data_IF_866040159651
#
_entry.id   IF_866040159651
#
_cell.length_a   1.000
_cell.length_b   1.000
_cell.length_c   1.000
_cell.angle_alpha   90.00
_cell.angle_beta   90.00
_cell.angle_gamma   90.00
#
_symmetry.space_group_name_H-M   'P 1'
#
loop_
_entity.id
_entity.type
_entity.pdbx_description
1 polymer ?
#
# COMPACT_ATOMS: atom_id res chain seq x y z
N UNK A 1 -11.25 -3.24 13.76
CA UNK A 1 -10.80 -1.71 13.74
C UNK A 1 -11.18 -1.51 12.66
N UNK A 2 -11.14 -0.39 11.89
CA UNK A 2 -11.90 0.48 11.08
C UNK A 2 -10.75 0.25 10.03
N UNK A 3 -10.97 0.29 8.17
CA UNK A 3 -10.42 0.07 7.03
C UNK A 3 -9.73 0.86 6.89
N UNK A 4 -9.96 2.09 6.95
CA UNK A 4 -9.33 3.40 7.30
C UNK A 4 -7.73 3.01 8.25
N UNK A 5 -7.97 2.54 9.42
CA UNK A 5 -7.12 2.16 9.87
C UNK A 5 -6.19 1.01 9.78
N UNK A 6 -7.06 -0.15 9.09
CA UNK A 6 -6.11 -1.33 8.36
C UNK A 6 -4.76 -0.55 7.51
N UNK A 7 -5.52 -0.02 6.80
CA UNK A 7 -4.84 0.75 5.79
C UNK A 7 -3.69 1.79 6.45
N UNK A 8 -3.73 2.24 7.69
CA UNK A 8 -2.72 3.17 7.75
C UNK A 8 -1.65 1.81 9.11
N UNK A 9 -1.99 1.07 9.30
CA UNK A 9 -1.05 -0.13 10.06
C UNK A 9 -0.62 -1.07 8.71
N UNK A 10 -0.97 -1.11 7.74
CA UNK A 10 -0.28 -1.57 6.55
C UNK A 10 1.01 -0.84 6.30
N UNK A 11 0.28 0.61 6.29
CA UNK A 11 1.84 1.88 5.75
C UNK A 11 2.84 1.42 6.71
N UNK A 12 2.41 1.60 8.10
CA UNK A 12 3.32 1.44 9.08
C UNK A 12 4.22 0.03 9.26
N UNK A 13 3.49 -1.04 9.14
CA UNK A 13 4.46 -2.09 8.82
C UNK A 13 5.27 -2.30 7.51
N UNK A 14 4.59 -1.79 6.66
CA UNK A 14 5.38 -1.82 5.09
C UNK A 14 7.03 -1.10 5.12
N UNK A 15 6.95 0.65 6.13
CA UNK A 15 7.91 1.02 6.51
C UNK A 15 8.97 0.61 7.01
N UNK A 16 8.34 -0.71 8.28
CA UNK A 16 9.30 -1.20 8.73
C UNK A 16 9.90 -2.52 8.37
N UNK A 17 9.32 -3.19 7.37
CA UNK A 17 9.51 -3.74 6.80
C UNK A 17 11.08 -3.80 5.98
N UNK A 18 10.64 -2.05 5.07
CA UNK A 18 11.32 -1.41 4.27
C UNK A 18 12.68 -0.83 4.83
N UNK A 19 12.83 -0.72 6.01
CA UNK A 19 13.81 -0.24 7.00
C UNK A 19 14.92 -0.92 7.80
N UNK A 20 14.38 -2.15 7.45
CA UNK A 20 15.06 -2.83 8.53
C UNK A 20 15.52 -4.28 7.77
N UNK A 21 16.76 -4.25 7.47
CA UNK A 21 17.86 -5.53 7.45
C UNK A 21 17.52 -7.06 7.99
N UNK A 22 16.14 -7.52 8.14
CA UNK A 22 15.76 -8.37 8.45
C UNK A 22 14.65 -9.54 7.70
N UNK A 23 14.60 -10.50 7.60
CA UNK A 23 12.92 -10.92 7.03
C UNK A 23 12.07 -10.63 6.88
N UNK A 24 11.37 -10.00 5.93
CA UNK A 24 9.74 -9.46 6.45
C UNK A 24 8.85 -10.16 7.56
N UNK A 25 8.50 -11.81 7.51
CA UNK A 25 8.24 -12.41 8.33
C UNK A 25 8.61 -12.28 9.52
N UNK A 26 10.00 -11.83 10.11
CA UNK A 26 10.76 -11.85 11.45
C UNK A 26 9.87 -10.58 11.86
N UNK A 27 10.11 -9.93 10.98
CA UNK A 27 9.41 -8.38 11.58
C UNK A 27 7.83 -8.18 11.70
N UNK A 28 7.58 -8.94 10.64
CA UNK A 28 5.77 -9.18 10.67
C UNK A 28 5.71 -9.33 12.16
N UNK A 29 6.39 -10.68 12.25
CA UNK A 29 6.14 -11.37 13.64
C UNK A 29 6.41 -10.13 14.92
N UNK A 30 7.34 -9.75 14.72
CA UNK A 30 7.23 -8.63 15.86
C UNK A 30 6.69 -8.05 15.96
N UNK A 31 6.34 -7.00 14.87
CA UNK A 31 5.43 -6.23 14.37
C UNK A 31 3.92 -6.50 15.62
N UNK A 32 3.30 -7.76 15.38
CA UNK A 32 2.13 -8.00 15.41
C UNK A 32 2.36 -8.74 17.29
N UNK A 33 3.22 -8.64 17.41
CA UNK A 33 3.50 -9.30 19.04
C UNK A 33 3.45 -7.99 20.11
N UNK A 34 4.37 -6.71 19.33
CA UNK A 34 3.99 -5.53 19.82
C UNK A 34 2.75 -4.78 20.15
N UNK A 35 1.87 -5.34 19.09
CA UNK A 35 0.73 -4.99 19.38
C UNK A 35 -0.71 -5.84 19.43
N UNK A 36 -0.82 -6.22 20.22
CA UNK A 36 -1.96 -7.30 20.96
C UNK A 36 -2.98 -6.76 20.42
N UNK A 37 -3.54 -5.71 20.73
CA UNK A 37 -4.71 -4.96 20.46
C UNK A 37 -5.69 -5.09 18.68
N UNK A 38 -4.69 -5.72 18.20
CA UNK A 38 -5.33 -5.75 16.67
C UNK A 38 -5.39 -7.67 16.78
N UNK A 39 -7.13 -7.80 16.84
CA UNK A 39 -7.68 -8.67 16.29
C UNK A 39 -7.43 -9.78 15.50
N UNK A 40 -7.28 -11.29 15.72
CA UNK A 40 -6.93 -11.87 14.33
C UNK A 40 -7.81 -11.70 12.96
N UNK A 41 -9.16 -11.08 13.34
CA UNK A 41 -9.65 -10.78 11.51
C UNK A 41 -8.93 -9.55 11.05
N UNK A 42 -8.37 -8.65 12.03
CA UNK A 42 -7.61 -7.07 11.07
C UNK A 42 -6.51 -8.05 11.25
N UNK A 43 -5.65 -8.50 11.64
CA UNK A 43 -4.31 -9.04 11.26
C UNK A 43 -4.48 -9.81 10.49
N UNK A 44 -5.41 -10.47 9.75
CA UNK A 44 -5.08 -11.39 8.24
C UNK A 44 -5.09 -10.55 7.57
N UNK A 45 -6.19 -9.70 7.39
CA UNK A 45 -6.48 -8.17 6.64
C UNK A 45 -5.01 -7.48 6.42
N UNK A 46 -4.47 -7.06 7.50
CA UNK A 46 -3.11 -6.20 6.86
C UNK A 46 -1.99 -7.03 6.50
N UNK A 47 -2.13 -8.27 7.09
CA UNK A 47 -1.22 -9.53 6.44
C UNK A 47 -1.06 -9.68 4.57
N UNK A 48 -2.70 -10.01 4.23
CA UNK A 48 -3.30 -10.33 3.04
C UNK A 48 -3.00 -9.34 1.79
N UNK A 49 -2.97 -7.91 2.51
CA UNK A 49 -2.66 -6.45 1.43
C UNK A 49 -0.98 -5.98 2.16
N UNK A 50 -0.48 -6.42 3.32
CA UNK A 50 0.87 -6.80 2.76
C UNK A 50 1.79 -7.13 1.76
N UNK A 51 1.42 -8.43 1.73
CA UNK A 51 1.89 -9.55 1.34
C UNK A 51 2.07 -9.19 -0.24
N UNK A 52 0.20 -8.97 -0.65
CA UNK A 52 -0.23 -8.18 -1.96
C UNK A 52 1.12 -7.56 -2.32
N UNK A 53 1.40 -6.46 -1.59
CA UNK A 53 1.90 -5.34 -2.32
C UNK A 53 3.36 -5.81 -2.32
N UNK A 54 4.03 -6.61 -1.61
CA UNK A 54 5.06 -7.26 -1.45
C UNK A 54 5.65 -8.17 -2.63
N UNK A 55 4.44 -8.91 -3.35
CA UNK A 55 4.85 -9.94 -4.26
C UNK A 55 4.30 -8.79 -5.39
N UNK A 56 4.03 -7.34 -5.49
CA UNK A 56 3.89 -6.57 -6.34
C UNK A 56 4.55 -5.57 -6.10
N UNK A 57 6.03 -5.10 -5.77
CA UNK A 57 6.69 -4.18 -5.68
C UNK A 57 7.33 -3.71 -6.84
N UNK A 58 7.73 -4.87 -7.51
CA UNK A 58 8.51 -4.26 -8.63
C UNK A 58 7.60 -3.71 -9.98
N UNK A 59 6.47 -4.02 -9.84
CA UNK A 59 5.02 -3.39 -10.64
C UNK A 59 4.31 -2.37 -10.20
N UNK A 60 4.31 -2.03 -8.83
CA UNK A 60 4.19 -0.88 -8.17
C UNK A 60 5.38 -0.12 -8.35
N UNK A 61 6.59 -0.20 -8.29
CA UNK A 61 7.79 0.60 -8.36
C UNK A 61 7.72 1.26 -9.92
N UNK A 62 7.54 0.21 -10.72
CA UNK A 62 7.87 0.72 -12.17
C UNK A 62 6.31 2.05 -12.83
N UNK A 63 5.32 1.59 -11.96
CA UNK A 63 3.89 2.54 -11.96
C UNK A 63 4.35 4.30 -11.06
N UNK A 64 4.96 3.75 -10.00
CA UNK A 64 5.56 5.04 -9.27
C UNK A 64 6.62 5.67 -10.50
N UNK A 65 7.50 5.22 -11.00
CA UNK A 65 8.79 5.61 -11.41
C UNK A 65 8.20 6.82 -12.72
N UNK A 66 7.04 5.56 -13.43
CA UNK A 66 6.72 6.32 -14.67
C UNK A 66 6.30 7.72 -14.57
N UNK A 67 5.51 7.64 -13.23
CA UNK A 67 4.38 9.16 -12.60
C UNK A 67 5.64 9.86 -12.26
N UNK A 68 6.57 9.71 -12.39
CA UNK A 68 7.77 10.52 -11.14
C UNK A 68 7.29 10.63 -9.53
N UNK A 69 7.02 9.04 -9.22
CA UNK A 69 6.95 9.48 -8.16
C UNK A 69 8.11 8.54 -6.95
N UNK A 70 8.41 8.75 -5.68
CA UNK A 70 9.15 8.66 -4.87
C UNK A 70 8.68 7.01 -4.48
N UNK A 71 9.03 5.89 -4.67
CA UNK A 71 8.68 4.18 -4.17
C UNK A 71 8.59 4.20 -3.00
N UNK A 72 7.62 4.95 -2.36
CA UNK A 72 7.33 4.81 -0.76
C UNK A 72 6.33 3.65 -0.36
N UNK A 73 6.31 3.39 1.02
CA UNK A 73 5.11 1.77 1.02
C UNK A 73 3.95 2.66 0.82
N UNK A 74 3.32 4.50 1.37
CA UNK A 74 2.05 4.75 1.02
C UNK A 74 1.90 5.26 -0.33
N UNK A 75 3.06 5.25 -1.28
CA UNK A 75 2.56 5.47 -2.89
C UNK A 75 2.26 3.99 -2.98
N UNK A 76 2.92 2.78 -2.84
CA UNK A 76 2.75 1.97 -3.59
C UNK A 76 1.40 1.19 -3.16
N UNK A 77 1.05 1.57 -1.71
CA UNK A 77 -0.65 1.27 -1.41
C UNK A 77 -1.66 1.85 -1.84
N UNK A 78 -1.54 3.47 -2.73
CA UNK A 78 -2.46 4.08 -3.18
C UNK A 78 -2.31 3.39 -4.51
N UNK A 79 -1.14 3.23 -5.14
CA UNK A 79 -1.30 2.09 -6.51
C UNK A 79 -2.01 1.34 -6.44
N UNK A 80 -1.76 0.70 -6.05
CA UNK A 80 -2.43 -0.66 -5.53
C UNK A 80 -4.16 -0.72 -5.26
N UNK A 81 -4.52 -0.05 -4.13
CA UNK A 81 -5.67 0.55 -4.39
C UNK A 81 -6.25 1.11 -5.68
N UNK A 82 -5.59 1.76 -6.15
CA UNK A 82 -6.37 1.83 -7.68
C UNK A 82 -6.12 1.28 -9.01
N UNK A 83 -5.02 0.38 -9.11
CA UNK A 83 -4.69 -0.21 -10.20
C UNK A 83 -5.33 -1.74 -10.19
N UNK A 84 -5.28 -2.16 -8.67
CA UNK A 84 -5.98 -3.96 -8.91
C UNK A 84 -7.19 -4.04 -8.23
N UNK A 85 -7.49 -3.07 -6.82
CA UNK A 85 -8.57 -2.96 -6.13
C UNK A 85 -9.82 -1.96 -7.31
N UNK A 86 -9.28 -1.64 -8.12
CA UNK A 86 -10.22 -0.42 -8.63
C UNK A 86 -10.48 0.52 -8.15
N UNK A 87 -10.65 1.31 -7.21
CA UNK A 87 -10.81 2.40 -6.36
C UNK A 87 -11.01 3.33 -7.05
N UNK A 88 -12.05 4.14 -7.08
CA UNK A 88 -12.36 5.49 -7.82
C UNK A 88 -11.03 6.44 -6.48
N UNK A 89 -11.10 7.35 -6.75
CA UNK A 89 -10.28 8.60 -6.39
C UNK A 89 -10.67 8.60 -4.89
N UNK A 90 -12.15 9.21 -4.95
CA UNK A 90 -13.17 9.40 -3.98
C UNK A 90 -13.10 8.55 -3.13
N UNK A 91 -13.39 7.32 -3.76
CA UNK A 91 -13.42 6.21 -2.10
C UNK A 91 -12.23 5.73 -1.91
N UNK A 92 -10.82 6.02 -2.09
CA UNK A 92 -9.38 6.29 -1.60
C UNK A 92 -9.62 7.53 -0.45
N UNK A 93 -10.12 8.33 -1.17
CA UNK A 93 -10.13 10.01 -0.44
C UNK A 93 -10.92 10.02 0.84
N UNK A 94 -12.09 9.46 0.87
CA UNK A 94 -13.05 8.80 2.23
C UNK A 94 -12.48 7.85 3.24
N UNK A 95 -11.22 7.22 2.99
CA UNK A 95 -10.01 5.89 3.77
C UNK A 95 -9.25 7.01 4.45
N UNK A 96 -8.14 7.88 3.36
CA UNK A 96 -7.48 9.15 3.30
C UNK A 96 -7.92 9.86 4.16
N UNK A 97 -8.62 10.34 5.22
CA UNK A 97 -9.36 11.12 6.27
C UNK A 97 -8.66 11.86 7.09
N UNK A 98 -7.62 11.15 7.33
CA UNK A 98 -6.90 11.91 8.81
C UNK A 98 -7.63 11.50 10.19
N UNK A 99 -8.42 10.68 10.23
CA UNK A 99 -9.48 10.50 11.63
C UNK A 99 -8.68 9.81 12.64
N UNK A 100 -8.56 9.47 13.73
CA UNK A 100 -7.93 8.98 14.55
C UNK A 100 -7.57 7.26 14.17
N UNK A 101 -6.21 7.00 14.09
CA UNK A 101 -5.49 5.61 13.46
C UNK A 101 -5.94 5.95 12.07
N UNK A 102 -6.23 6.45 10.75
CA UNK A 102 -6.92 6.66 9.82
C UNK A 102 -5.48 7.04 8.97
N UNK A 103 -5.37 6.86 7.69
CA UNK A 103 -4.23 7.33 7.11
C UNK A 103 -4.73 9.18 7.29
N UNK A 104 -3.07 9.81 7.15
CA UNK A 104 -3.40 11.53 6.67
C UNK A 104 -3.83 11.75 5.63
N UNK A 105 -4.58 13.05 5.46
CA UNK A 105 -5.33 13.55 4.13
C UNK A 105 -4.18 13.33 2.68
N UNK A 106 -5.12 13.02 1.91
CA UNK A 106 -4.18 12.89 0.53
C UNK A 106 -3.82 13.78 0.15
N UNK A 107 -2.46 14.44 -0.47
CA UNK A 107 -1.57 15.30 -1.00
C UNK A 107 -2.45 15.63 -2.33
N UNK A 108 -1.97 16.90 -2.79
CA UNK A 108 -2.42 17.09 -4.41
C UNK A 108 -1.45 15.80 -5.53
N UNK A 109 -0.27 16.06 -4.85
CA UNK A 109 0.47 15.28 -5.62
C UNK A 109 -0.04 13.85 -5.57
N UNK A 110 -0.38 13.03 -4.49
CA UNK A 110 -0.99 11.64 -4.44
C UNK A 110 -2.66 11.69 -5.14
N UNK A 111 -3.36 12.98 -5.18
CA UNK A 111 -4.76 12.67 -6.07
C UNK A 111 -3.83 12.88 -7.11
N UNK A 112 -3.40 13.73 -7.72
CA UNK A 112 -2.99 13.75 -8.97
C UNK A 112 -2.54 12.31 -9.27
N UNK A 113 -1.79 11.24 -8.67
CA UNK A 113 -1.02 9.72 -9.19
C UNK A 113 -2.71 9.20 -8.92
N UNK A 114 -3.54 9.57 -8.26
CA UNK A 114 -5.08 8.19 -8.58
C UNK A 114 -5.31 8.76 -9.82
N UNK A 115 -5.73 9.78 -10.00
CA UNK A 115 -6.24 10.18 -11.00
C UNK A 115 -5.48 9.96 -12.69
N UNK A 116 -4.30 10.00 -12.53
CA UNK A 116 -3.25 9.04 -13.87
C UNK A 116 -3.53 7.68 -13.73
N UNK A 117 -3.78 6.89 -12.72
CA UNK A 117 -3.80 5.69 -12.68
C UNK A 117 -5.06 4.91 -12.91
N UNK A 118 -6.38 5.81 -13.11
CA UNK A 118 -7.71 5.67 -12.87
C UNK A 118 -8.06 4.60 -14.43
N UNK A 119 -8.34 3.66 -14.35
CA UNK A 119 -8.63 2.77 -15.40
C UNK A 119 -7.17 1.97 -16.36
N UNK A 120 -6.33 1.85 -15.36
CA UNK A 120 -5.00 1.09 -15.47
C UNK A 120 -5.36 -0.21 -14.84
N UNK A 121 -4.16 -1.43 -15.11
CA UNK A 121 -4.11 -2.24 -14.56
C UNK A 121 -2.59 -2.60 -13.89
N UNK A 122 -2.29 -3.44 -13.17
CA UNK A 122 -1.20 -3.67 -12.44
C UNK A 122 -0.71 -4.40 -12.88
N UNK A 123 -0.74 -5.03 -14.32
CA UNK A 123 0.20 -5.53 -15.48
C UNK A 123 0.01 -4.58 -16.51
N UNK A 124 1.11 -3.88 -17.21
CA UNK A 124 0.99 -2.90 -17.99
C UNK A 124 1.75 -3.29 -19.21
N UNK A 125 1.39 -3.54 -20.84
CA UNK A 125 2.15 -4.02 -21.58
C UNK A 125 3.77 -3.08 -22.28
N UNK A 126 3.61 -2.19 -21.43
CA UNK A 126 5.41 -1.18 -21.86
C UNK A 126 5.99 -1.51 -20.14
N UNK A 127 5.86 -2.85 -19.14
CA UNK A 127 6.62 -3.21 -18.67
C UNK A 127 7.63 -4.28 -19.27
N UNK A 128 8.78 -3.92 -18.79
CA UNK A 128 10.06 -5.00 -18.80
C UNK A 128 9.45 -6.34 -18.54
N UNK A 129 10.04 -7.21 -19.30
CA UNK A 129 9.61 -8.60 -18.70
C UNK A 129 10.28 -8.71 -17.31
N UNK A 130 11.33 -8.77 -16.51
CA UNK A 130 11.86 -8.76 -15.39
C UNK A 130 11.40 -8.28 -14.42
N UNK A 131 10.19 -6.48 -14.99
CA UNK A 131 9.09 -6.58 -13.97
C UNK A 131 8.25 -7.20 -13.94
N UNK A 132 7.67 -7.99 -14.72
CA UNK A 132 6.05 -8.55 -14.83
C UNK A 132 6.78 -10.22 -14.43
N UNK A 133 7.35 -10.52 -14.65
CA UNK A 133 7.82 -11.97 -13.65
C UNK A 133 7.87 -11.87 -12.68
#
# INVERSE_FOLDING_TARGET
>A
MTPAARLQATIELMDEVDSVARPADAVVSAWFRARRYIGDRDRGQILELLYALLRHHARLGWWLARHGREDRPRNRLLAWLTLKEGNAPDQIKRLFNGAKFAPAMLTDREHALLVKLQGGTIDHPGMPEEVRL
#
